data_IF_503391987098
#
_entry.id   IF_503391987098
#
_cell.length_a   1.000
_cell.length_b   1.000
_cell.length_c   1.000
_cell.angle_alpha   90.00
_cell.angle_beta   90.00
_cell.angle_gamma   90.00
#
_symmetry.space_group_name_H-M   'P 1'
#
loop_
_entity.id
_entity.type
_entity.pdbx_description
1 polymer ?
#
# COMPACT_ATOMS: atom_id res chain seq x y z
N UNK A 1 10.47 4.29 -1.84
CA UNK A 1 10.06 2.86 -2.52
C UNK A 1 10.18 3.03 -3.65
N UNK A 2 9.94 2.11 -4.28
CA UNK A 2 10.07 2.09 -5.79
C UNK A 2 8.72 1.25 -5.93
N UNK A 3 8.49 1.05 -7.19
CA UNK A 3 7.06 0.58 -7.47
C UNK A 3 7.31 -1.12 -7.74
N UNK A 4 8.32 -1.20 -7.75
CA UNK A 4 8.83 -2.79 -7.94
C UNK A 4 9.40 -3.40 -6.47
N UNK A 5 9.16 -2.84 -5.42
CA UNK A 5 9.53 -3.32 -4.18
C UNK A 5 8.56 -4.39 -3.56
N UNK A 6 7.64 -5.33 -3.82
CA UNK A 6 7.14 -6.42 -3.68
C UNK A 6 7.84 -7.28 -2.55
N UNK A 7 7.08 -7.81 -1.63
CA UNK A 7 7.08 -8.55 -0.69
C UNK A 7 5.84 -9.22 -0.12
N UNK A 8 6.43 -10.76 -0.06
CA UNK A 8 5.15 -11.65 -0.06
C UNK A 8 3.88 -11.03 1.01
N UNK A 9 2.82 -11.33 0.60
CA UNK A 9 1.53 -10.50 1.70
C UNK A 9 1.22 -9.06 0.50
N UNK A 10 1.95 -8.97 -0.25
CA UNK A 10 1.19 -7.44 -1.08
C UNK A 10 0.43 -7.90 -1.98
N UNK A 11 -0.80 -6.29 -1.99
CA UNK A 11 -1.65 -7.00 -3.65
C UNK A 11 -1.24 -6.44 -4.74
N UNK A 12 -1.23 -6.87 -5.39
CA UNK A 12 -0.79 -6.65 -7.01
C UNK A 12 -1.70 -6.76 -7.94
N UNK A 13 -2.19 -6.48 -9.34
CA UNK A 13 -2.81 -7.13 -9.86
C UNK A 13 -1.99 -8.12 -10.96
N UNK A 14 -2.93 -8.93 -10.64
CA UNK A 14 -2.21 -10.55 -11.77
C UNK A 14 -2.61 -10.16 -12.93
N UNK A 15 -1.70 -10.25 -14.32
CA UNK A 15 -2.48 -10.65 -15.36
C UNK A 15 -2.56 -11.67 -15.97
N UNK A 16 -1.90 -12.76 -14.99
CA UNK A 16 -2.02 -13.85 -16.35
C UNK A 16 -1.26 -14.24 -17.92
N UNK A 17 -1.16 -15.14 -18.05
CA UNK A 17 -0.42 -15.07 -19.33
C UNK A 17 -1.66 -14.86 -20.78
N UNK A 18 -2.98 -15.02 -20.30
CA UNK A 18 -3.68 -15.48 -21.30
C UNK A 18 -4.33 -13.88 -21.62
N UNK A 19 -4.03 -12.90 -20.91
CA UNK A 19 -4.54 -12.00 -21.19
C UNK A 19 -5.06 -11.21 -19.89
N UNK A 20 -5.04 -9.64 -19.39
CA UNK A 20 -4.76 -8.50 -18.83
C UNK A 20 -6.38 -9.04 -17.92
N UNK A 21 -6.62 -9.53 -16.99
CA UNK A 21 -7.49 -9.85 -15.96
C UNK A 21 -6.81 -9.29 -14.43
N UNK A 22 -7.93 -8.40 -14.34
CA UNK A 22 -7.24 -7.13 -13.18
C UNK A 22 -7.87 -7.76 -11.63
N UNK A 23 -7.64 -8.89 -12.10
CA UNK A 23 -7.59 -10.08 -10.12
C UNK A 23 -6.79 -9.37 -9.50
N UNK A 24 -7.34 -8.70 -8.30
CA UNK A 24 -7.02 -8.77 -6.91
C UNK A 24 -6.14 -9.97 -6.84
N UNK A 25 -4.37 -9.85 -6.07
CA UNK A 25 -4.15 -11.43 -5.87
C UNK A 25 -2.83 -10.78 -5.12
N UNK A 26 -3.07 -11.71 -3.94
CA UNK A 26 -1.65 -11.78 -2.57
C UNK A 26 -0.41 -12.23 -2.95
N UNK A 27 0.50 -11.48 -3.20
CA UNK A 27 1.91 -11.87 -3.22
C UNK A 27 2.46 -13.26 -2.44
N UNK A 28 2.55 -14.49 -2.73
CA UNK A 28 3.35 -15.85 -1.82
C UNK A 28 4.94 -16.14 -2.20
N UNK A 29 5.26 -16.87 -1.45
CA UNK A 29 6.39 -17.42 -1.62
C UNK A 29 6.92 -18.23 -3.42
N UNK A 30 5.90 -18.37 -3.70
CA UNK A 30 6.18 -19.11 -4.71
C UNK A 30 6.06 -18.29 -6.05
N UNK A 31 5.01 -17.20 -6.01
CA UNK A 31 5.52 -15.80 -7.15
C UNK A 31 6.73 -15.11 -6.60
N UNK A 32 7.45 -15.13 -5.86
CA UNK A 32 8.74 -14.47 -5.71
C UNK A 32 9.86 -14.99 -6.35
N UNK A 33 9.43 -16.47 -6.20
CA UNK A 33 10.84 -17.68 -6.49
C UNK A 33 10.48 -17.67 -8.09
N UNK A 34 9.33 -17.58 -8.35
CA UNK A 34 9.05 -17.11 -9.55
C UNK A 34 9.51 -16.17 -10.72
N UNK A 35 9.53 -14.61 -9.55
CA UNK A 35 9.81 -13.99 -10.29
C UNK A 35 11.31 -13.36 -9.91
N UNK A 36 12.00 -14.29 -9.40
CA UNK A 36 13.76 -14.04 -9.37
C UNK A 36 14.01 -14.95 -10.42
N UNK A 37 13.38 -16.09 -10.62
CA UNK A 37 14.11 -17.41 -11.64
C UNK A 37 13.25 -16.89 -12.95
N UNK A 38 12.47 -16.50 -13.38
CA UNK A 38 11.88 -16.43 -15.02
C UNK A 38 11.96 -14.79 -15.12
N UNK A 39 12.29 -14.13 -16.08
CA UNK A 39 12.60 -12.82 -16.60
C UNK A 39 11.11 -12.58 -17.26
N UNK A 40 10.85 -11.74 -16.59
CA UNK A 40 9.44 -10.87 -17.06
C UNK A 40 8.37 -11.39 -16.17
N UNK A 41 8.89 -12.47 -15.56
CA UNK A 41 7.57 -12.92 -14.77
C UNK A 41 6.63 -11.57 -13.41
N UNK A 42 7.75 -11.23 -13.27
CA UNK A 42 7.59 -9.43 -12.35
C UNK A 42 6.52 -8.67 -13.31
N UNK A 43 6.58 -8.46 -14.47
CA UNK A 43 5.75 -7.80 -15.51
C UNK A 43 4.35 -8.20 -15.55
N UNK A 44 4.30 -9.32 -15.36
CA UNK A 44 2.72 -10.39 -14.54
C UNK A 44 1.94 -9.31 -13.16
N UNK A 45 2.85 -8.66 -12.47
CA UNK A 45 2.57 -8.39 -11.58
C UNK A 45 2.56 -6.43 -11.37
N UNK A 46 1.36 -6.37 -11.63
CA UNK A 46 1.54 -4.18 -11.57
C UNK A 46 1.17 -3.89 -10.32
N UNK A 47 1.36 -3.14 -9.40
CA UNK A 47 1.33 -2.50 -9.00
C UNK A 47 -0.50 -1.48 -8.82
N UNK A 48 -1.18 -1.86 -7.83
CA UNK A 48 -1.59 -0.88 -7.55
C UNK A 48 -2.32 0.05 -7.17
N UNK A 49 -3.03 1.32 -7.48
CA UNK A 49 -2.91 2.25 -6.99
C UNK A 49 -3.70 2.72 -5.88
N UNK A 50 -3.19 3.45 -4.70
CA UNK A 50 -3.64 3.46 -3.66
C UNK A 50 -4.78 4.93 -3.83
N UNK A 51 -6.13 4.33 -3.36
CA UNK A 51 -6.76 5.91 -3.43
C UNK A 51 -7.30 5.58 -1.88
N UNK A 52 -8.12 6.33 -1.51
CA UNK A 52 -8.95 6.60 -0.21
C UNK A 52 -10.22 5.26 -0.05
N UNK A 53 -10.70 4.58 -0.77
CA UNK A 53 -11.36 3.50 -0.25
C UNK A 53 -10.01 2.64 0.12
N UNK A 54 -9.22 2.47 -0.84
CA UNK A 54 -7.85 1.33 -0.40
C UNK A 54 -7.67 1.57 1.36
N UNK A 55 -7.85 2.50 1.62
CA UNK A 55 -7.50 3.05 2.96
C UNK A 55 -8.49 2.53 4.00
N UNK A 56 -9.99 2.88 3.79
CA UNK A 56 -10.63 2.48 4.54
C UNK A 56 -11.23 1.29 4.28
N UNK A 57 -10.81 0.62 3.30
CA UNK A 57 -11.19 -1.25 3.26
C UNK A 57 -10.13 -1.86 4.25
N UNK A 58 -8.76 -1.06 4.84
CA UNK A 58 -7.98 -1.76 5.54
C UNK A 58 -8.28 -2.07 7.18
N UNK A 59 -8.11 -2.94 7.61
CA UNK A 59 -8.00 -3.48 9.06
C UNK A 59 -7.68 -2.09 9.97
N UNK A 60 -7.79 -1.73 10.99
CA UNK A 60 -7.07 -0.82 12.10
C UNK A 60 -6.89 0.56 11.37
N UNK A 61 -7.87 0.74 10.87
CA UNK A 61 -8.25 2.23 10.01
C UNK A 61 -9.54 3.02 10.95
N UNK A 62 -8.92 3.83 11.61
CA UNK A 62 -9.38 4.71 12.45
C UNK A 62 -9.61 5.93 11.51
N UNK A 63 -10.54 6.74 11.26
CA UNK A 63 -10.59 7.97 10.47
C UNK A 63 -11.43 9.23 11.18
N UNK A 64 -10.74 10.46 10.56
CA UNK A 64 -10.86 11.60 11.22
C UNK A 64 -10.78 12.41 10.55
N UNK A 65 -11.18 13.82 10.70
CA UNK A 65 -10.79 15.39 9.90
C UNK A 65 -10.11 16.01 10.62
N UNK A 66 -8.99 16.64 9.93
CA UNK A 66 -8.22 17.29 10.20
C UNK A 66 -8.53 19.12 10.44
N UNK A 67 -8.08 19.94 11.33
CA UNK A 67 -8.37 21.03 11.14
C UNK A 67 -8.87 22.28 9.89
N UNK A 68 -8.05 21.29 8.27
CA UNK A 68 -8.28 21.92 7.11
C UNK A 68 -9.18 20.88 6.68
N UNK A 69 -9.69 20.28 6.88
CA UNK A 69 -11.05 19.23 6.88
C UNK A 69 -10.36 18.58 5.80
N UNK A 70 -8.99 18.18 5.88
CA UNK A 70 -8.59 17.13 5.12
C UNK A 70 -9.32 15.25 5.94
N UNK A 71 -9.20 14.27 4.53
CA UNK A 71 -9.12 13.03 4.89
C UNK A 71 -8.17 12.39 6.00
N UNK A 72 -8.09 12.21 7.43
CA UNK A 72 -6.95 11.17 8.04
C UNK A 72 -6.81 10.49 8.23
N UNK A 73 -6.72 9.04 8.37
CA UNK A 73 -6.72 7.73 8.90
C UNK A 73 -5.41 7.43 9.81
N UNK A 74 -5.56 6.85 10.95
CA UNK A 74 -4.85 6.05 11.82
C UNK A 74 -4.02 4.96 11.45
N UNK A 75 -3.44 4.29 11.27
CA UNK A 75 -2.72 2.91 10.87
C UNK A 75 -1.90 2.28 12.38
N UNK A 76 -2.31 2.23 13.15
CA UNK A 76 -1.31 2.16 14.44
C UNK A 76 -0.70 3.58 14.61
N UNK A 77 0.79 3.70 14.50
CA UNK A 77 1.09 4.83 14.74
C UNK A 77 1.71 5.89 13.37
N UNK A 78 0.99 4.87 12.14
CA UNK A 78 1.26 5.61 10.95
C UNK A 78 -0.09 6.91 10.84
N UNK A 79 0.39 7.74 10.11
CA UNK A 79 -0.65 8.50 9.66
C UNK A 79 -0.66 8.67 8.44
N UNK A 80 -1.85 8.52 7.86
CA UNK A 80 -1.82 8.93 6.14
C UNK A 80 -3.20 9.78 6.26
N UNK A 81 -2.85 11.23 5.30
CA UNK A 81 -3.24 12.25 4.86
C UNK A 81 -3.46 12.20 3.56
N UNK A 82 -5.03 12.23 3.39
CA UNK A 82 -5.48 12.55 1.54
C UNK A 82 -5.98 14.61 1.39
N UNK A 83 -4.54 15.15 0.50
CA UNK A 83 -4.72 16.34 0.48
C UNK A 83 -4.98 16.44 -0.95
N UNK A 84 -5.97 17.05 -0.96
CA UNK A 84 -6.02 17.46 -2.86
C UNK A 84 -5.69 16.09 -3.95
N UNK A 85 -6.69 15.12 -3.32
CA UNK A 85 -6.22 13.64 -4.39
C UNK A 85 -4.76 13.08 -3.87
N UNK A 86 -4.10 13.92 -3.37
CA UNK A 86 -2.12 13.55 -3.12
C UNK A 86 -2.13 12.13 -2.06
N UNK A 87 -1.96 10.85 -1.61
CA UNK A 87 -2.04 10.11 -0.35
C UNK A 87 -0.74 10.48 0.06
N UNK A 88 -0.46 10.88 1.52
CA UNK A 88 0.63 11.02 2.05
C UNK A 88 0.78 10.32 3.25
N UNK A 89 2.06 9.61 3.71
CA UNK A 89 2.21 9.07 4.89
C UNK A 89 3.07 10.08 5.97
N UNK A 90 2.73 9.97 6.91
CA UNK A 90 3.33 9.96 8.24
C UNK A 90 3.64 9.09 9.44
N UNK A 91 4.15 10.30 10.55
CA UNK A 91 4.18 8.96 11.92
C UNK A 91 3.38 10.03 13.24
N UNK A 92 2.19 9.23 13.65
CA UNK A 92 1.64 10.20 14.98
C UNK A 92 2.44 11.02 15.67
N UNK A 93 2.16 11.89 16.06
CA UNK A 93 2.95 12.37 17.21
C UNK A 93 4.10 13.31 16.56
N UNK A 94 4.05 12.85 15.11
CA UNK A 94 5.16 14.01 14.63
C UNK A 94 4.86 15.05 13.69
N UNK A 95 5.13 16.13 14.13
CA UNK A 95 4.37 17.16 12.85
C UNK A 95 4.78 16.71 11.75
N UNK A 96 3.40 16.76 11.07
CA UNK A 96 3.49 16.32 9.94
C UNK A 96 4.03 17.17 8.40
N UNK A 97 4.47 18.54 8.62
CA UNK A 97 5.42 19.09 7.79
C UNK A 97 6.84 18.93 8.00
N UNK A 98 7.27 18.16 8.98
CA UNK A 98 8.32 17.31 9.94
C UNK A 98 8.78 16.31 8.36
N UNK A 99 7.76 15.41 8.51
CA UNK A 99 7.37 14.05 7.94
C UNK A 99 6.75 13.59 8.12
N UNK A 100 6.52 14.04 5.99
CA UNK A 100 5.71 13.58 5.45
C UNK A 100 6.27 12.91 3.88
N UNK A 101 5.85 11.84 3.66
CA UNK A 101 5.68 11.34 2.44
C UNK A 101 4.86 10.92 1.52
N UNK A 102 4.96 11.31 0.02
CA UNK A 102 4.49 10.65 -0.56
C UNK A 102 4.00 8.93 -1.18
N UNK A 103 2.97 8.98 -1.32
CA UNK A 103 2.53 7.21 -1.25
C UNK A 103 1.52 6.96 -2.89
N UNK A 104 2.05 5.91 -3.21
CA UNK A 104 1.29 6.04 -4.85
C UNK A 104 0.61 4.90 -4.96
N UNK A 105 1.01 3.72 -3.94
CA UNK A 105 0.91 2.16 -4.36
C UNK A 105 0.45 1.77 -2.78
N UNK A 106 -0.36 0.30 -3.44
CA UNK A 106 -0.87 -0.07 -1.66
C UNK A 106 0.00 -1.07 -1.17
N UNK A 107 0.62 -1.67 -1.98
CA UNK A 107 2.36 -1.73 -1.58
C UNK A 107 2.85 -1.04 -0.79
N UNK A 108 2.80 0.14 -0.95
CA UNK A 108 4.41 0.76 -0.18
C UNK A 108 3.50 1.61 0.89
N UNK A 109 2.09 1.30 1.27
CA UNK A 109 1.42 1.14 2.64
C UNK A 109 1.77 0.12 3.34
N UNK A 110 1.61 -0.85 2.74
CA UNK A 110 1.75 -2.35 3.19
C UNK A 110 2.93 -2.91 3.86
N UNK A 111 4.30 -2.08 3.18
CA UNK A 111 5.16 -2.57 3.77
C UNK A 111 6.16 -1.48 4.94
N UNK A 112 5.25 -0.62 5.09
CA UNK A 112 5.08 0.48 5.66
C UNK A 112 4.73 0.38 7.14
N UNK A 113 3.73 -0.01 6.96
CA UNK A 113 3.08 -0.87 7.87
C UNK A 113 3.63 -1.74 8.62
N UNK A 114 3.77 -2.82 7.74
CA UNK A 114 4.98 -4.17 7.97
C UNK A 114 6.08 -3.74 9.41
N UNK A 115 6.87 -3.06 8.60
CA UNK A 115 7.95 -2.24 8.97
C UNK A 115 7.73 -1.77 10.31
N UNK A 116 6.74 -1.15 10.51
CA UNK A 116 6.35 -0.22 12.22
C UNK A 116 5.34 -1.39 12.95
N UNK A 117 5.49 -2.55 12.40
CA UNK A 117 4.06 -3.09 13.46
C UNK A 117 4.45 -4.79 13.62
N UNK A 118 5.10 -4.93 12.58
CA UNK A 118 5.64 -6.46 11.81
C UNK A 118 3.99 -7.21 11.62
N UNK A 119 3.22 -6.79 11.13
CA UNK A 119 1.58 -7.12 11.50
C UNK A 119 1.57 -6.93 9.71
N UNK A 120 1.00 -7.63 8.99
CA UNK A 120 0.19 -7.73 7.80
C UNK A 120 -0.66 -6.46 7.62
N UNK A 121 -0.93 -5.75 6.50
CA UNK A 121 -2.08 -5.08 6.39
C UNK A 121 -2.89 -5.71 5.27
N UNK A 122 -4.16 -6.09 6.04
CA UNK A 122 -4.99 -6.80 5.30
C UNK A 122 -6.35 -5.97 4.77
N UNK A 123 -7.19 -6.40 4.16
CA UNK A 123 -8.42 -6.07 3.98
C UNK A 123 -9.31 -6.84 4.86
N UNK A 124 -10.45 -5.94 5.29
CA UNK A 124 -11.50 -5.79 6.35
C UNK A 124 -12.67 -6.79 4.45
#
# INVERSE_FOLDING_TARGET
MKATELRIGNYVYYHGTNGPTHNIYKIDGIDISLMESKKGYLKLHTPIQLTEQWVKDFEYVIEFQDEDSNNVFKLGNLKVVIKKEVIYFGIWNVPFEKFKKKIKYVHQLQNLYFVLTEKELTKQ
#
